data_IF_528955516260
#
_entry.id   IF_528955516260
#
_cell.length_a   1.000
_cell.length_b   1.000
_cell.length_c   1.000
_cell.angle_alpha   90.00
_cell.angle_beta   90.00
_cell.angle_gamma   90.00
#
_symmetry.space_group_name_H-M   'P 1'
#
loop_
_entity.id
_entity.type
_entity.pdbx_description
1 polymer ?
#
# COMPACT_ATOMS: atom_id res chain seq x y z
N UNK A 1 8.45 -8.31 -19.99
CA UNK A 1 9.81 -8.53 -19.29
C UNK A 1 10.92 -8.01 -20.14
N UNK A 2 11.11 -7.91 -21.79
CA UNK A 2 12.03 -7.17 -21.98
C UNK A 2 11.80 -5.71 -21.97
N UNK A 3 10.82 -5.03 -21.78
CA UNK A 3 10.82 -4.03 -22.13
C UNK A 3 11.01 -3.19 -20.07
N UNK A 4 10.84 -3.26 -19.33
CA UNK A 4 11.20 -3.26 -18.03
C UNK A 4 12.36 -3.00 -17.78
N UNK A 5 13.65 -3.70 -18.57
CA UNK A 5 15.05 -3.37 -18.31
C UNK A 5 15.39 -2.41 -17.96
N UNK A 6 15.30 -1.45 -18.47
CA UNK A 6 15.47 0.17 -18.38
C UNK A 6 14.51 1.03 -16.92
N UNK A 7 13.66 0.42 -16.76
CA UNK A 7 12.92 0.69 -15.82
C UNK A 7 13.43 0.43 -14.43
N UNK A 8 13.64 -0.71 -14.57
CA UNK A 8 14.08 -0.98 -12.71
C UNK A 8 15.60 -1.08 -12.85
N UNK A 9 15.99 -0.15 -13.99
CA UNK A 9 17.37 0.09 -13.67
C UNK A 9 17.66 1.84 -13.30
N UNK A 10 16.55 1.92 -13.35
CA UNK A 10 16.68 3.91 -13.08
C UNK A 10 17.60 4.25 -11.76
N UNK A 11 17.90 3.17 -10.74
CA UNK A 11 18.55 3.33 -9.76
C UNK A 11 19.04 1.61 -9.45
N UNK A 12 20.67 1.90 -9.13
CA UNK A 12 20.90 0.71 -8.83
C UNK A 12 22.36 0.88 -8.35
N UNK A 13 23.00 -0.05 -7.26
CA UNK A 13 24.27 -0.10 -6.76
C UNK A 13 25.07 0.66 -7.34
N UNK A 14 25.36 0.97 -8.43
CA UNK A 14 26.28 1.68 -9.34
C UNK A 14 25.76 3.33 -9.35
N UNK A 15 24.77 3.75 -9.59
CA UNK A 15 24.44 5.09 -9.30
C UNK A 15 22.47 5.12 -9.29
N UNK A 16 22.00 6.43 -9.98
CA UNK A 16 20.93 6.32 -10.52
C UNK A 16 20.89 7.50 -12.14
N UNK A 17 19.48 7.54 -12.72
CA UNK A 17 19.39 8.27 -13.69
C UNK A 17 18.13 9.31 -13.91
N UNK A 18 17.62 9.97 -14.76
CA UNK A 18 16.52 10.58 -14.71
C UNK A 18 15.33 9.46 -14.69
N UNK A 19 15.24 8.46 -14.67
CA UNK A 19 14.13 7.42 -14.31
C UNK A 19 13.90 6.81 -13.22
N UNK A 20 14.85 7.38 -12.51
CA UNK A 20 14.77 6.74 -11.11
C UNK A 20 13.42 6.75 -9.48
N UNK A 21 12.33 8.17 -10.48
CA UNK A 21 11.46 7.91 -9.57
C UNK A 21 10.51 7.44 -10.31
N UNK A 22 10.40 7.13 -11.45
CA UNK A 22 9.59 6.04 -12.14
C UNK A 22 9.77 4.64 -11.97
N UNK A 23 11.06 3.95 -11.82
CA UNK A 23 11.56 2.57 -10.61
C UNK A 23 10.91 2.47 -9.27
N UNK A 24 10.83 3.54 -8.59
CA UNK A 24 9.89 4.26 -7.25
C UNK A 24 8.90 3.99 -7.75
N UNK A 25 8.36 4.97 -8.23
CA UNK A 25 6.36 5.00 -8.33
C UNK A 25 6.35 3.17 -8.67
N UNK A 26 7.14 2.47 -9.61
CA UNK A 26 6.64 1.07 -9.75
C UNK A 26 6.69 0.21 -8.51
N UNK A 27 7.51 0.47 -8.12
CA UNK A 27 7.35 -0.52 -6.77
C UNK A 27 6.80 -0.07 -5.94
N UNK A 28 6.29 1.60 -5.67
CA UNK A 28 5.40 1.54 -4.35
C UNK A 28 4.00 1.42 -5.50
N UNK A 29 3.44 1.49 -6.11
CA UNK A 29 2.47 1.02 -6.86
C UNK A 29 2.09 -0.25 -6.72
N UNK A 30 3.48 -1.61 -6.68
CA UNK A 30 2.86 -2.74 -6.93
C UNK A 30 2.49 -2.63 -4.98
N UNK A 31 3.59 -2.03 -3.92
CA UNK A 31 2.95 -2.27 -2.66
C UNK A 31 2.12 -1.36 -2.10
N UNK A 32 0.98 -0.36 -3.11
CA UNK A 32 -0.14 -0.38 -2.94
C UNK A 32 -1.43 -0.93 -3.75
N UNK A 33 -0.72 -1.36 -4.42
CA UNK A 33 -1.96 -2.83 -5.10
C UNK A 33 -2.12 -3.96 -4.11
N UNK A 34 -0.65 -4.11 -3.94
CA UNK A 34 -0.67 -5.69 -2.98
C UNK A 34 -1.21 -5.40 -1.60
N UNK A 35 -1.15 -4.02 -1.26
CA UNK A 35 -2.09 -3.63 0.04
C UNK A 35 -3.23 -3.68 -0.16
N UNK A 36 -3.95 -3.50 -1.26
CA UNK A 36 -5.21 -3.68 -1.60
C UNK A 36 -5.99 -5.26 -1.27
N UNK A 37 -5.06 -6.20 -1.21
CA UNK A 37 -5.52 -7.44 -1.29
C UNK A 37 -5.51 -7.67 0.17
N UNK A 38 -4.75 -7.17 0.99
CA UNK A 38 -5.31 -7.52 2.43
C UNK A 38 -6.77 -7.21 2.95
N UNK A 39 -7.65 -6.02 2.62
CA UNK A 39 -8.58 -5.72 2.79
C UNK A 39 -9.49 -6.23 2.04
N UNK A 40 -9.27 -6.97 0.79
CA UNK A 40 -10.20 -7.80 0.03
C UNK A 40 -10.26 -9.01 0.32
N UNK A 41 -9.18 -9.87 1.00
CA UNK A 41 -8.89 -11.28 1.07
C UNK A 41 -9.52 -11.73 2.40
N UNK A 42 -8.83 -10.64 3.50
CA UNK A 42 -9.60 -10.44 4.91
C UNK A 42 -10.46 -9.64 4.89
N UNK A 43 -11.36 -10.50 5.88
CA UNK A 43 -12.98 -10.12 6.08
C UNK A 43 -13.27 -9.33 7.28
N UNK A 44 -13.93 -8.36 7.64
CA UNK A 44 -14.49 -7.49 8.75
C UNK A 44 -13.68 -8.57 10.40
N UNK A 45 -14.28 -9.75 10.36
CA UNK A 45 -14.53 -10.44 11.59
C UNK A 45 -13.35 -10.74 12.43
N UNK A 46 -12.26 -10.72 11.61
CA UNK A 46 -10.68 -11.11 11.76
C UNK A 46 -10.22 -10.18 12.56
N UNK A 47 -10.22 -8.92 11.73
CA UNK A 47 -9.87 -7.50 12.82
C UNK A 47 -10.55 -7.34 14.03
N UNK A 48 -11.67 -7.52 13.74
CA UNK A 48 -12.71 -7.40 14.85
C UNK A 48 -11.82 -7.88 15.94
N UNK A 49 -11.63 -8.98 16.13
CA UNK A 49 -11.22 -9.85 16.92
C UNK A 49 -9.87 -9.42 17.43
N UNK A 50 -9.21 -8.91 16.55
CA UNK A 50 -7.86 -8.35 16.58
C UNK A 50 -7.79 -7.31 17.43
N UNK A 51 -8.59 -6.41 17.33
CA UNK A 51 -9.06 -4.95 17.48
C UNK A 51 -9.37 -4.75 19.13
N UNK A 52 -10.11 -6.28 19.18
CA UNK A 52 -10.88 -6.21 21.00
C UNK A 52 -9.43 -6.65 21.90
N UNK A 53 -8.61 -7.83 21.37
CA UNK A 53 -7.20 -7.67 22.10
C UNK A 53 -6.60 -6.63 22.07
N UNK A 54 -6.53 -5.47 21.05
CA UNK A 54 -5.54 -4.52 21.56
C UNK A 54 -5.99 -3.59 22.36
N UNK A 55 -7.55 -3.39 22.51
CA UNK A 55 -8.62 -2.49 23.10
C UNK A 55 -8.44 -2.91 24.67
N UNK A 56 -8.33 -4.41 25.10
CA UNK A 56 -7.72 -5.06 26.22
C UNK A 56 -6.56 -4.40 26.50
N UNK A 57 -5.37 -4.39 25.77
CA UNK A 57 -3.76 -4.63 26.12
C UNK A 57 -3.57 -3.24 26.41
N UNK A 58 -4.69 -1.96 25.56
CA UNK A 58 -4.33 -0.79 25.81
C UNK A 58 -5.34 -0.18 27.16
N UNK A 59 -5.85 -0.83 27.90
CA UNK A 59 -7.22 -0.76 29.28
C UNK A 59 -5.90 -1.16 30.70
N UNK A 60 -5.19 -2.12 30.03
CA UNK A 60 -4.15 -3.22 30.90
C UNK A 60 -2.50 -2.40 31.12
N UNK A 61 -2.30 -1.51 30.02
CA UNK A 61 -0.97 -0.86 30.46
C UNK A 61 -0.79 -0.01 30.85
N UNK A 62 -0.13 0.15 32.65
CA UNK A 62 -0.16 1.41 33.14
C UNK A 62 0.35 2.61 32.25
N UNK A 63 -0.45 3.99 32.60
CA UNK A 63 0.55 4.93 31.92
C UNK A 63 -0.46 5.15 30.88
N UNK A 64 -0.57 4.04 29.60
CA UNK A 64 -1.11 4.36 28.72
C UNK A 64 -2.92 4.04 29.15
N UNK A 65 -3.44 3.49 30.11
CA UNK A 65 -4.82 3.65 30.43
C UNK A 65 -5.26 4.82 30.71
N UNK A 66 -4.25 5.93 30.91
CA UNK A 66 -4.74 7.48 31.63
C UNK A 66 -5.35 8.20 30.23
N UNK A 67 -4.84 7.73 29.10
CA UNK A 67 -5.41 8.26 27.59
C UNK A 67 -6.45 7.50 27.26
N UNK A 68 -7.37 8.10 27.13
CA UNK A 68 -8.73 7.29 26.83
C UNK A 68 -9.65 7.61 25.37
N UNK A 69 -9.89 6.55 24.49
CA UNK A 69 -10.71 7.33 23.08
C UNK A 69 -11.61 7.82 23.43
N UNK A 70 -11.72 8.59 22.63
CA UNK A 70 -13.78 9.32 22.33
C UNK A 70 -14.45 8.62 22.03
N UNK A 71 -14.43 7.73 20.68
CA UNK A 71 -14.76 7.10 19.65
C UNK A 71 -14.37 5.85 20.32
N UNK A 72 -14.94 4.27 20.12
CA UNK A 72 -14.37 3.39 20.54
C UNK A 72 -13.96 2.78 18.88
N UNK A 73 -12.45 1.60 19.24
CA UNK A 73 -11.95 1.54 17.52
C UNK A 73 -12.75 0.00 17.45
N UNK A 74 -13.44 0.29 15.92
CA UNK A 74 -14.13 -1.03 15.44
C UNK A 74 -13.32 -1.22 14.37
N UNK A 75 -13.22 -2.63 13.55
CA UNK A 75 -12.95 -2.74 12.68
C UNK A 75 -13.58 -2.07 11.12
N UNK A 76 -13.31 -1.59 10.41
CA UNK A 76 -13.74 -1.08 8.79
C UNK A 76 -15.18 -1.84 8.83
N UNK A 77 -16.54 -1.11 8.18
CA UNK A 77 -17.35 -1.69 7.99
C UNK A 77 -17.12 -2.66 6.48
N UNK A 78 -17.91 -3.78 6.26
CA UNK A 78 -17.92 -4.72 5.40
C UNK A 78 -17.85 -4.12 4.24
N UNK A 79 -18.96 -2.72 3.65
CA UNK A 79 -18.62 -2.18 2.33
C UNK A 79 -17.49 -1.25 2.04
N UNK A 80 -16.95 -0.75 3.27
CA UNK A 80 -16.22 0.24 4.24
C UNK A 80 -14.87 -0.73 3.27
N UNK A 81 -14.86 -1.48 3.71
CA UNK A 81 -13.15 -2.36 3.50
C UNK A 81 -13.08 -2.90 1.97
N UNK A 82 -14.46 -3.24 1.49
CA UNK A 82 -14.28 -3.61 -0.42
C UNK A 82 -13.99 -1.71 -0.60
N UNK A 83 -14.58 -0.57 -0.39
CA UNK A 83 -14.35 0.06 -1.02
C UNK A 83 -12.60 0.56 -0.81
N UNK A 84 -12.43 0.54 0.32
CA UNK A 84 -11.02 1.32 0.08
C UNK A 84 -9.60 0.22 0.04
N UNK A 85 -10.00 -1.53 -0.30
CA UNK A 85 -9.49 -2.40 -0.91
C UNK A 85 -9.46 -2.25 -2.29
N UNK A 86 -11.13 -1.89 -3.26
CA UNK A 86 -11.18 -1.24 -4.43
C UNK A 86 -10.16 -0.21 -4.71
N UNK A 87 -9.91 1.19 -3.58
CA UNK A 87 -9.50 2.22 -4.05
C UNK A 87 -7.61 1.62 -4.41
N UNK A 88 -7.33 1.29 -3.25
CA UNK A 88 -5.67 0.84 -3.18
C UNK A 88 -5.33 -0.25 -4.51
N UNK A 89 -6.20 -0.96 -4.68
CA UNK A 89 -6.06 -1.71 -5.98
C UNK A 89 -6.40 -1.01 -7.44
N UNK A 90 -6.99 0.10 -7.40
CA UNK A 90 -7.23 0.90 -8.58
C UNK A 90 -6.20 1.68 -8.43
N UNK A 91 -5.83 2.17 -7.26
CA UNK A 91 -4.51 3.00 -7.16
C UNK A 91 -3.10 3.13 -8.08
N UNK A 92 -3.35 1.50 -7.00
CA UNK A 92 -2.11 0.98 -7.57
C UNK A 92 -1.54 0.21 -8.88
N UNK A 93 -2.76 -0.30 -9.07
CA UNK A 93 -2.95 -0.40 -10.76
C UNK A 93 -2.07 0.66 -11.54
N UNK A 94 -3.13 1.57 -11.86
CA UNK A 94 -3.12 3.09 -12.39
C UNK A 94 -1.34 3.23 -12.56
N UNK A 95 -1.06 3.34 -11.14
CA UNK A 95 -0.03 4.00 -11.12
C UNK A 95 1.83 2.93 -11.55
N UNK A 96 1.18 1.51 -11.18
CA UNK A 96 1.87 0.50 -11.84
C UNK A 96 2.49 0.64 -13.38
N UNK A 97 0.97 1.13 -14.35
CA UNK A 97 1.23 0.91 -15.94
C UNK A 97 1.45 2.40 -15.82
N UNK A 98 1.35 3.48 -15.37
CA UNK A 98 1.87 4.70 -15.71
C UNK A 98 2.95 4.55 -15.90
N UNK A 99 3.75 4.24 -14.52
CA UNK A 99 4.99 4.38 -13.98
C UNK A 99 6.07 3.41 -15.54
N UNK A 100 5.62 2.01 -15.58
CA UNK A 100 6.24 1.54 -16.84
C UNK A 100 5.95 2.25 -18.75
N UNK A 101 4.76 2.55 -18.87
CA UNK A 101 4.24 3.28 -19.91
C UNK A 101 5.69 3.92 -20.03
N UNK A 102 5.51 5.39 -19.07
CA UNK A 102 6.49 6.52 -19.12
C UNK A 102 7.87 6.01 -19.47
N UNK A 103 8.64 5.62 -18.36
CA UNK A 103 10.21 5.14 -18.54
C UNK A 103 10.42 4.29 -19.70
N UNK A 104 9.47 2.75 -20.14
CA UNK A 104 10.11 1.92 -20.90
C UNK A 104 9.67 2.43 -22.24
N UNK A 105 8.55 4.05 -22.32
CA UNK A 105 8.88 5.14 -23.96
C UNK A 105 10.23 5.65 -23.44
N UNK A 106 10.44 6.57 -23.09
CA UNK A 106 11.03 7.76 -22.67
C UNK A 106 12.52 7.00 -22.87
N UNK A 107 12.73 6.20 -21.92
CA UNK A 107 14.11 5.38 -21.84
C UNK A 107 14.64 4.95 -23.64
N UNK A 108 13.62 5.15 -24.63
CA UNK A 108 14.17 4.71 -25.89
C UNK A 108 13.88 5.91 -27.19
N UNK A 109 13.29 7.00 -26.64
CA UNK A 109 13.10 7.73 -27.56
C UNK A 109 13.14 8.87 -27.06
N UNK A 110 13.42 9.10 -25.49
CA UNK A 110 13.54 10.78 -25.04
C UNK A 110 14.42 11.15 -24.49
#
# INVERSE_FOLDING_TARGET
WLNSAQLINGYNPYGMNNLAVWSWMFLFAHLVWATGFMFLISWRGYWQELIETIVWAHERTPLANLVRWKDKPVALSIVQARLVGLAHFTVGYILTYAAFLIASTSSRFG
#
